data_IF_385849165382
#
_entry.id   IF_385849165382
#
_cell.length_a   1.000
_cell.length_b   1.000
_cell.length_c   1.000
_cell.angle_alpha   90.00
_cell.angle_beta   90.00
_cell.angle_gamma   90.00
#
_symmetry.space_group_name_H-M   'P 1'
#
loop_
_entity.id
_entity.type
_entity.pdbx_description
1 polymer ?
#
# COMPACT_ATOMS: atom_id res chain seq x y z
N UNK A 1 4.80 -7.36 -6.60
CA UNK A 1 4.66 -6.70 -7.91
C UNK A 1 5.60 -5.37 -8.44
N UNK A 2 5.82 -4.07 -7.25
CA UNK A 2 6.42 -3.50 -7.77
C UNK A 2 8.14 -3.77 -7.91
N UNK A 3 8.99 -4.84 -6.59
CA UNK A 3 10.13 -5.14 -6.57
C UNK A 3 10.40 -5.41 -8.25
N UNK A 4 9.04 -6.75 -8.93
CA UNK A 4 9.52 -7.02 -10.33
C UNK A 4 9.83 -6.50 -11.29
N UNK A 5 8.47 -5.16 -11.41
CA UNK A 5 8.41 -4.27 -12.34
C UNK A 5 9.72 -3.35 -12.43
N UNK A 6 9.86 -2.39 -11.03
CA UNK A 6 11.10 -1.76 -10.87
C UNK A 6 12.73 -2.81 -11.26
N UNK A 7 12.74 -3.96 -10.71
CA UNK A 7 13.68 -4.90 -11.70
C UNK A 7 13.89 -4.89 -13.16
N UNK A 8 12.40 -4.90 -13.46
CA UNK A 8 12.63 -4.78 -15.34
C UNK A 8 12.75 -3.47 -15.71
N UNK A 9 12.65 -2.18 -14.84
CA UNK A 9 12.87 -0.73 -15.62
C UNK A 9 14.51 -0.79 -15.45
N UNK A 10 15.45 -1.81 -15.27
CA UNK A 10 16.92 -2.10 -15.43
C UNK A 10 17.67 -1.31 -14.69
N UNK A 11 18.24 -0.57 -15.62
CA UNK A 11 19.56 0.25 -14.67
C UNK A 11 18.92 1.72 -14.35
N UNK A 12 17.66 2.06 -14.37
CA UNK A 12 17.02 3.51 -13.87
C UNK A 12 16.95 3.85 -12.79
N UNK A 13 16.75 2.31 -11.87
CA UNK A 13 16.31 2.59 -10.58
C UNK A 13 17.38 2.34 -9.39
N UNK A 14 18.66 1.45 -9.96
CA UNK A 14 19.49 1.37 -8.89
C UNK A 14 21.07 1.53 -9.93
N UNK A 15 21.80 2.18 -9.00
CA UNK A 15 22.95 2.67 -9.34
C UNK A 15 24.43 2.02 -9.17
N UNK A 16 24.40 0.61 -8.55
CA UNK A 16 25.30 -0.18 -8.78
C UNK A 16 25.85 -0.63 -9.88
N UNK A 17 26.70 -0.57 -10.64
CA UNK A 17 27.88 -0.90 -11.67
C UNK A 17 27.58 -2.39 -11.93
N UNK A 18 27.06 -2.76 -11.91
CA UNK A 18 27.03 -4.40 -12.52
C UNK A 18 25.92 -4.60 -13.11
N UNK A 19 26.25 -5.20 -14.15
CA UNK A 19 25.26 -5.72 -15.58
C UNK A 19 23.52 -5.14 -15.20
N UNK A 20 22.99 -4.76 -15.84
CA UNK A 20 21.51 -4.96 -15.70
C UNK A 20 20.93 -6.63 -15.69
N UNK A 21 20.19 -6.95 -14.29
CA UNK A 21 19.86 -8.23 -14.52
C UNK A 21 19.04 -8.57 -15.56
N UNK A 22 19.56 -9.95 -15.86
CA UNK A 22 18.67 -10.79 -17.67
C UNK A 22 17.07 -10.96 -16.91
N UNK A 23 16.31 -10.81 -17.61
CA UNK A 23 14.90 -11.12 -17.51
C UNK A 23 14.76 -12.80 -16.78
N UNK A 24 15.50 -13.59 -17.36
CA UNK A 24 15.80 -15.03 -16.66
C UNK A 24 16.27 -14.58 -15.07
N UNK A 25 16.96 -13.98 -15.12
CA UNK A 25 17.36 -13.81 -13.29
C UNK A 25 16.03 -13.25 -12.76
N UNK A 26 15.62 -12.53 -13.07
CA UNK A 26 14.36 -11.73 -12.41
C UNK A 26 13.35 -12.96 -12.37
N UNK A 27 13.32 -13.55 -13.47
CA UNK A 27 12.04 -15.16 -13.41
C UNK A 27 12.27 -15.70 -12.42
N UNK A 28 13.50 -16.26 -12.39
CA UNK A 28 14.02 -17.23 -11.05
C UNK A 28 13.77 -16.81 -9.55
N UNK A 29 14.00 -15.00 -9.57
CA UNK A 29 13.97 -14.48 -8.69
C UNK A 29 12.19 -14.58 -7.97
N UNK A 30 11.40 -14.46 -8.78
CA UNK A 30 10.08 -14.19 -8.23
C UNK A 30 9.45 -14.87 -7.14
N UNK A 31 9.70 -16.42 -7.01
CA UNK A 31 9.64 -16.56 -6.24
C UNK A 31 9.80 -16.37 -4.67
N UNK A 32 11.17 -15.18 -4.62
CA UNK A 32 11.80 -14.77 -3.26
C UNK A 32 10.83 -13.12 -2.95
N UNK A 33 10.78 -12.71 -4.42
CA UNK A 33 9.97 -11.50 -3.80
C UNK A 33 8.73 -11.61 -3.68
N UNK A 34 8.32 -12.89 -4.03
CA UNK A 34 6.89 -13.36 -3.90
C UNK A 34 7.05 -13.81 -2.25
N UNK A 35 7.75 -14.33 -2.05
CA UNK A 35 8.13 -14.76 -0.33
C UNK A 35 8.16 -13.90 0.74
N UNK A 36 8.81 -12.47 -0.02
CA UNK A 36 9.45 -11.43 0.84
C UNK A 36 8.22 -10.20 1.09
N UNK A 37 7.54 -10.23 -0.03
CA UNK A 37 6.56 -9.48 0.45
C UNK A 37 5.25 -10.04 1.01
N UNK A 38 4.70 -11.50 0.39
CA UNK A 38 3.81 -12.08 1.34
C UNK A 38 4.01 -12.51 3.27
N UNK A 39 5.84 -12.25 3.66
CA UNK A 39 6.10 -12.21 4.64
C UNK A 39 5.83 -11.31 5.24
N UNK A 40 6.07 -9.75 4.86
CA UNK A 40 5.88 -8.83 5.28
C UNK A 40 4.42 -8.22 5.63
N UNK A 41 3.56 -8.56 4.63
CA UNK A 41 2.12 -8.54 4.59
C UNK A 41 1.49 -9.39 5.72
N UNK A 42 1.98 -10.64 5.92
CA UNK A 42 1.01 -11.47 7.01
C UNK A 42 1.71 -10.40 8.25
N UNK A 43 2.55 -10.12 8.33
CA UNK A 43 3.06 -9.81 9.75
C UNK A 43 2.06 -8.44 9.92
N UNK A 44 2.14 -7.71 9.13
CA UNK A 44 0.78 -6.43 8.85
C UNK A 44 -0.90 -7.12 9.49
N UNK A 45 -0.81 -7.83 8.63
CA UNK A 45 -2.45 -8.70 8.74
C UNK A 45 -2.39 -9.48 10.19
N UNK A 46 -1.41 -10.22 10.96
CA UNK A 46 -1.35 -10.16 12.29
C UNK A 46 -1.53 -9.04 12.96
N UNK A 47 -0.83 -7.85 12.94
CA UNK A 47 -0.82 -7.06 13.63
C UNK A 47 -2.29 -5.84 13.83
N UNK A 48 -3.14 -5.97 12.90
CA UNK A 48 -4.17 -5.75 12.55
C UNK A 48 -5.33 -6.73 13.61
N UNK A 49 -4.94 -7.99 13.77
CA UNK A 49 -6.07 -8.60 14.23
C UNK A 49 -6.13 -8.82 15.53
N UNK A 50 -4.43 -8.36 16.14
CA UNK A 50 -3.72 -8.66 17.51
C UNK A 50 -4.95 -8.32 18.47
N UNK A 51 -5.78 -7.54 18.80
CA UNK A 51 -6.14 -6.86 19.66
C UNK A 51 -7.98 -7.21 19.95
N UNK A 52 -8.22 -7.92 20.97
CA UNK A 52 -9.91 -7.63 21.05
C UNK A 52 -10.81 -6.90 20.86
N UNK A 53 -10.56 -5.44 20.60
CA UNK A 53 -11.40 -4.72 19.92
C UNK A 53 -11.24 -5.13 18.42
N UNK A 54 -10.29 -4.75 17.74
CA UNK A 54 -9.87 -5.45 15.80
C UNK A 54 -10.68 -6.19 15.70
N UNK A 55 -10.63 -7.54 16.74
CA UNK A 55 -11.44 -8.79 16.14
C UNK A 55 -13.24 -7.87 15.82
N UNK A 56 -13.53 -7.10 17.07
CA UNK A 56 -14.96 -6.81 17.13
C UNK A 56 -14.90 -5.88 15.53
N UNK A 57 -14.56 -4.83 15.52
CA UNK A 57 -14.24 -3.93 14.75
C UNK A 57 -14.04 -4.84 12.91
N UNK A 58 -13.40 -6.40 12.79
CA UNK A 58 -13.78 -6.88 12.09
C UNK A 58 -14.50 -7.91 11.63
N UNK A 59 -15.39 -8.11 12.76
CA UNK A 59 -16.84 -8.79 12.94
C UNK A 59 -17.84 -7.85 11.95
N UNK A 60 -17.88 -6.72 12.23
CA UNK A 60 -18.74 -5.35 11.42
C UNK A 60 -18.03 -5.54 10.10
N UNK A 61 -16.85 -4.66 9.83
CA UNK A 61 -16.56 -4.39 8.56
C UNK A 61 -15.66 -5.88 7.92
N UNK A 62 -15.31 -6.62 7.85
CA UNK A 62 -14.51 -7.90 7.59
C UNK A 62 -14.94 -9.50 8.36
N UNK A 63 -16.23 -9.29 8.20
CA UNK A 63 -16.42 -10.80 8.83
C UNK A 63 -15.91 -11.93 8.71
N UNK A 64 -15.43 -12.48 7.37
CA UNK A 64 -14.75 -13.09 6.21
C UNK A 64 -13.17 -13.95 7.09
N UNK A 65 -12.59 -12.35 7.90
CA UNK A 65 -11.24 -12.20 8.67
C UNK A 65 -11.04 -14.11 9.87
N UNK A 66 -9.59 -14.31 9.70
CA UNK A 66 -9.42 -15.28 10.49
C UNK A 66 -10.04 -15.23 11.90
N UNK A 67 -9.89 -14.02 12.65
CA UNK A 67 -10.60 -14.27 14.19
C UNK A 67 -11.91 -13.71 13.99
N UNK A 68 -12.42 -13.06 13.41
CA UNK A 68 -14.09 -13.06 13.66
C UNK A 68 -14.76 -14.23 13.47
N UNK A 69 -14.25 -15.55 12.27
CA UNK A 69 -14.43 -16.34 12.12
C UNK A 69 -14.38 -17.60 12.81
N UNK A 70 -13.68 -17.18 14.19
CA UNK A 70 -12.94 -17.89 15.13
C UNK A 70 -12.11 -19.23 14.81
N UNK A 71 -11.55 -19.21 13.81
CA UNK A 71 -10.22 -19.64 13.35
C UNK A 71 -8.95 -19.96 14.26
N UNK A 72 -9.04 -18.57 14.82
CA UNK A 72 -7.73 -18.04 15.54
C UNK A 72 -7.91 -17.10 16.21
N UNK A 73 -7.49 -17.29 17.76
CA UNK A 73 -8.24 -16.12 19.00
C UNK A 73 -6.91 -15.01 18.48
N UNK A 74 -7.38 -13.75 18.80
CA UNK A 74 -6.50 -12.71 18.90
C UNK A 74 -5.24 -12.55 19.89
N UNK A 75 -5.25 -13.42 20.51
CA UNK A 75 -4.40 -13.44 22.16
C UNK A 75 -3.33 -14.82 21.00
N UNK A 76 -3.86 -16.21 20.70
CA UNK A 76 -2.85 -16.71 19.76
C UNK A 76 -2.28 -15.77 18.94
N UNK A 77 -2.60 -14.68 17.89
CA UNK A 77 -1.96 -13.87 16.88
C UNK A 77 -0.63 -13.24 17.55
N UNK A 78 -1.21 -13.00 18.90
CA UNK A 78 -0.07 -11.69 19.81
C UNK A 78 0.66 -12.87 19.67
N UNK A 79 0.92 -13.95 20.51
CA UNK A 79 1.75 -15.07 21.27
C UNK A 79 2.75 -15.43 19.67
N UNK A 80 1.59 -15.36 18.57
CA UNK A 80 2.78 -15.90 16.68
C UNK A 80 3.59 -14.01 16.89
N UNK A 81 2.75 -13.09 17.13
CA UNK A 81 4.07 -11.99 16.99
C UNK A 81 4.95 -12.05 17.69
N UNK A 82 5.09 -12.32 18.72
CA UNK A 82 6.18 -12.27 19.68
C UNK A 82 7.29 -13.15 19.04
N UNK A 83 7.34 -14.13 18.29
CA UNK A 83 8.48 -14.93 17.64
C UNK A 83 8.84 -14.11 16.09
N UNK A 84 7.69 -13.27 15.58
CA UNK A 84 8.11 -13.18 14.19
C UNK A 84 8.74 -11.71 13.94
N UNK A 85 8.28 -10.78 15.20
CA UNK A 85 8.81 -9.34 14.88
C UNK A 85 9.04 -8.68 16.33
N UNK A 86 10.42 -8.81 16.92
CA UNK A 86 11.02 -7.92 17.80
C UNK A 86 10.67 -6.15 17.90
N UNK A 87 10.19 -5.98 16.79
CA UNK A 87 10.40 -4.65 15.94
C UNK A 87 8.73 -4.02 15.97
N UNK A 88 7.72 -4.80 16.00
CA UNK A 88 6.06 -4.32 16.56
C UNK A 88 5.59 -4.15 18.02
N UNK A 89 6.81 -4.04 18.94
CA UNK A 89 6.64 -3.49 20.05
C UNK A 89 6.61 -2.18 20.48
N UNK A 90 6.77 -1.42 19.09
CA UNK A 90 6.95 -0.26 19.63
C UNK A 90 5.66 0.36 19.03
N UNK A 91 4.26 -0.11 18.64
CA UNK A 91 3.25 -0.24 18.11
C UNK A 91 2.22 -0.16 19.81
N UNK A 92 2.68 -0.50 20.73
CA UNK A 92 1.99 -0.71 21.70
C UNK A 92 1.33 1.09 22.57
N UNK A 93 1.39 1.77 21.50
CA UNK A 93 1.14 3.37 21.96
C UNK A 93 -0.70 3.49 21.20
N UNK A 94 -0.76 2.66 20.36
CA UNK A 94 -2.02 2.88 19.99
C UNK A 94 -2.12 4.36 19.22
N UNK A 95 -1.07 4.80 18.55
CA UNK A 95 -0.62 5.33 17.29
C UNK A 95 -1.64 5.35 15.90
N UNK A 96 -2.24 3.88 15.67
CA UNK A 96 -3.21 3.36 15.05
C UNK A 96 -4.63 4.35 15.16
N UNK A 97 -5.15 4.44 15.99
CA UNK A 97 -5.98 5.09 16.70
C UNK A 97 -6.64 6.64 16.89
N UNK A 98 -5.88 7.15 16.82
CA UNK A 98 -5.79 8.83 17.55
C UNK A 98 -5.65 9.54 16.34
N UNK A 99 -4.87 9.53 14.83
CA UNK A 99 -5.24 10.37 13.74
C UNK A 99 -4.96 10.02 12.42
N UNK A 100 -5.84 10.11 11.54
CA UNK A 100 -5.83 9.14 10.59
C UNK A 100 -4.81 9.70 9.42
N UNK A 101 -4.22 10.74 9.16
CA UNK A 101 -3.06 11.40 8.77
C UNK A 101 -1.60 10.70 9.50
N UNK A 102 -1.48 10.53 10.74
CA UNK A 102 -0.34 9.58 11.18
C UNK A 102 -0.64 7.95 10.90
N UNK A 103 -1.49 7.73 10.48
CA UNK A 103 -1.80 6.21 10.28
C UNK A 103 -1.29 6.20 8.75
N UNK A 104 -1.97 7.38 8.12
CA UNK A 104 -1.00 6.88 6.60
C UNK A 104 0.56 7.25 6.23
N UNK A 105 0.73 7.73 7.09
CA UNK A 105 1.81 8.48 7.25
C UNK A 105 2.94 6.85 7.87
N UNK A 106 2.58 6.75 8.69
CA UNK A 106 3.21 4.75 8.61
C UNK A 106 2.78 3.61 8.22
N UNK A 107 1.69 4.00 7.37
CA UNK A 107 1.71 2.93 5.89
C UNK A 107 2.83 3.22 4.75
N UNK A 108 2.37 4.97 4.37
CA UNK A 108 3.23 5.45 3.57
C UNK A 108 4.49 5.08 3.26
N UNK A 109 5.19 5.05 5.25
CA UNK A 109 6.72 4.80 5.12
C UNK A 109 6.63 2.91 5.29
N UNK A 110 5.99 2.20 5.52
CA UNK A 110 6.01 0.78 4.86
C UNK A 110 6.11 0.47 3.87
N UNK A 111 4.96 0.97 3.33
CA UNK A 111 5.37 0.91 1.31
C UNK A 111 6.42 1.46 0.54
N UNK A 112 7.10 2.25 1.52
CA UNK A 112 8.31 2.87 0.96
C UNK A 112 9.14 1.78 1.23
N UNK A 113 9.39 1.28 2.52
CA UNK A 113 10.36 0.29 2.99
C UNK A 113 10.05 -0.90 1.99
N UNK A 114 9.02 -1.12 1.97
CA UNK A 114 8.52 -2.92 0.84
C UNK A 114 9.20 -2.46 -0.72
N UNK A 115 8.85 -1.20 -1.07
CA UNK A 115 8.93 -1.25 -2.89
C UNK A 115 10.48 -1.50 -2.60
N UNK A 116 11.31 -0.72 -2.15
CA UNK A 116 13.06 -0.62 -1.70
C UNK A 116 13.53 -2.06 -1.69
N UNK A 117 12.87 -2.86 -0.47
CA UNK A 117 13.39 -4.15 -0.45
C UNK A 117 12.79 -5.12 -1.18
N UNK A 118 11.84 -5.00 -1.70
CA UNK A 118 11.33 -5.98 -3.10
C UNK A 118 12.10 -5.79 -4.25
N UNK A 119 12.84 -4.19 -4.71
CA UNK A 119 13.44 -4.10 -5.63
C UNK A 119 14.75 -4.81 -5.41
N UNK A 120 15.27 -4.49 -4.27
CA UNK A 120 16.56 -5.11 -4.18
C UNK A 120 16.72 -6.54 -3.76
N UNK A 121 15.44 -7.32 -3.79
CA UNK A 121 14.90 -9.04 -3.39
C UNK A 121 15.38 -9.13 -5.47
N UNK A 122 14.70 -8.47 -6.31
CA UNK A 122 14.39 -8.74 -7.81
C UNK A 122 15.82 -8.85 -8.55
N UNK A 123 16.53 -7.76 -7.77
CA UNK A 123 17.55 -7.30 -8.52
C UNK A 123 18.92 -7.95 -8.10
N UNK A 124 18.90 -8.50 -6.77
CA UNK A 124 19.90 -8.94 -5.80
C UNK A 124 21.03 -8.77 -5.53
N UNK A 125 21.82 -9.21 -4.50
CA UNK A 125 22.95 -8.71 -3.58
C UNK A 125 24.04 -8.45 -4.01
N UNK A 126 24.01 -9.05 -5.61
CA UNK A 126 26.02 -8.11 -6.28
C UNK A 126 25.24 -6.87 -6.98
N UNK A 127 23.79 -6.51 -7.00
CA UNK A 127 23.47 -5.27 -7.99
C UNK A 127 23.19 -4.50 -6.97
N UNK A 128 22.74 -4.37 -5.41
CA UNK A 128 22.57 -3.15 -4.51
C UNK A 128 23.31 -3.65 -3.57
N UNK A 129 23.28 -2.42 -2.52
CA UNK A 129 23.99 -2.23 -1.17
C UNK A 129 23.09 -2.49 0.00
N UNK A 130 23.53 -2.91 1.24
CA UNK A 130 22.71 -3.59 2.25
C UNK A 130 22.40 -2.20 3.11
N UNK A 131 21.31 -1.94 3.40
CA UNK A 131 20.94 -0.40 3.78
C UNK A 131 19.36 -0.19 3.39
N UNK A 132 18.57 0.61 3.91
CA UNK A 132 17.37 1.15 3.49
C UNK A 132 17.08 1.99 2.35
N UNK A 133 16.75 2.16 1.44
CA UNK A 133 16.85 3.40 0.43
C UNK A 133 18.75 3.25 -0.25
N UNK A 134 19.84 2.73 0.30
CA UNK A 134 21.02 2.70 -0.13
C UNK A 134 20.91 1.77 -1.82
N UNK A 135 21.61 2.28 -2.42
CA UNK A 135 22.06 1.87 -3.82
C UNK A 135 21.07 2.05 -4.91
N UNK A 136 20.31 3.04 -4.64
CA UNK A 136 18.94 3.93 -5.42
C UNK A 136 20.02 4.64 -6.57
N UNK A 137 19.36 4.39 -7.61
CA UNK A 137 19.46 5.84 -8.62
C UNK A 137 18.51 7.07 -7.62
N UNK A 138 19.09 8.52 -8.42
CA UNK A 138 17.86 9.51 -8.01
C UNK A 138 16.91 9.37 -8.29
N UNK A 139 16.70 8.38 -9.41
CA UNK A 139 14.97 8.30 -9.81
C UNK A 139 15.21 6.96 -9.16
N UNK A 140 14.89 6.19 -8.72
CA UNK A 140 15.03 4.92 -7.79
C UNK A 140 13.89 5.70 -6.79
N UNK A 141 15.09 6.47 -6.33
CA UNK A 141 14.90 6.98 -4.71
C UNK A 141 13.37 8.27 -5.03
N UNK A 142 13.80 9.08 -5.81
CA UNK A 142 12.44 9.41 -6.15
C UNK A 142 10.89 9.06 -6.55
N UNK A 143 11.24 8.07 -7.23
CA UNK A 143 10.10 6.46 -7.56
C UNK A 143 9.42 6.48 -6.56
N UNK A 144 10.07 5.96 -5.59
CA UNK A 144 9.69 5.75 -4.04
C UNK A 144 9.12 6.10 -3.49
N UNK A 145 9.36 7.77 -3.38
CA UNK A 145 9.10 8.94 -2.72
C UNK A 145 7.37 9.19 -3.36
N UNK A 146 7.79 8.92 -4.52
CA UNK A 146 6.15 9.55 -5.60
C UNK A 146 5.48 8.59 -4.66
N UNK A 147 5.70 6.97 -4.68
CA UNK A 147 4.75 6.08 -4.47
C UNK A 147 4.53 6.38 -3.13
N UNK A 148 5.41 6.41 -2.28
CA UNK A 148 4.82 7.00 -0.51
C UNK A 148 3.77 8.06 -0.68
N UNK A 149 3.71 9.30 -1.42
CA UNK A 149 3.23 10.33 -1.31
C UNK A 149 1.81 9.88 -2.47
N UNK A 150 1.69 9.35 -3.15
CA UNK A 150 0.26 8.24 -3.63
C UNK A 150 -0.58 7.67 -2.77
N UNK A 151 0.61 7.11 -1.78
CA UNK A 151 -0.85 6.07 -0.99
C UNK A 151 -0.67 6.81 0.13
N UNK A 152 -0.02 7.91 1.08
CA UNK A 152 0.29 8.82 1.50
C UNK A 152 -1.72 9.41 1.59
N UNK A 153 -1.82 9.98 0.60
CA UNK A 153 -2.65 10.84 0.21
C UNK A 153 -3.85 10.20 -0.36
N UNK A 154 -3.92 8.85 -0.88
CA UNK A 154 -5.34 8.06 -0.75
C UNK A 154 -5.74 7.32 -0.15
N UNK A 155 -4.68 6.42 0.60
CA UNK A 155 -5.12 5.16 1.31
C UNK A 155 -6.28 5.37 2.03
N UNK A 156 -6.77 6.38 2.89
CA UNK A 156 -7.51 6.39 3.38
C UNK A 156 -9.21 7.02 2.98
N UNK A 157 -9.06 6.21 1.47
CA UNK A 157 -10.45 6.14 0.97
C UNK A 157 -10.96 4.58 1.85
N UNK A 158 -9.92 3.67 2.33
CA UNK A 158 -10.55 2.76 2.46
C UNK A 158 -11.48 2.96 4.06
N UNK A 159 -11.04 4.00 4.55
CA UNK A 159 -12.30 4.89 5.58
C UNK A 159 -13.38 4.82 5.04
N UNK A 160 -13.48 5.12 4.03
CA UNK A 160 -14.98 5.34 3.60
C UNK A 160 -16.07 4.72 3.73
N UNK A 161 -15.36 2.66 3.76
CA UNK A 161 -16.59 1.92 3.61
C UNK A 161 -15.97 1.33 5.33
N UNK A 162 -15.31 1.31 6.02
CA UNK A 162 -14.76 1.07 7.62
C UNK A 162 -15.61 1.83 8.49
N UNK A 163 -16.62 3.08 8.12
CA UNK A 163 -16.70 4.01 8.75
C UNK A 163 -17.87 3.61 10.16
N UNK A 164 -18.56 2.78 9.53
CA UNK A 164 -19.74 1.82 11.17
C UNK A 164 -18.56 1.02 12.09
N UNK A 165 -18.13 0.24 11.75
CA UNK A 165 -16.57 -0.49 12.44
C UNK A 165 -15.61 0.53 13.41
N UNK A 166 -15.21 1.51 12.49
CA UNK A 166 -14.87 3.26 12.95
C UNK A 166 -15.32 3.20 14.41
N UNK A 167 -16.17 3.81 14.18
CA UNK A 167 -17.63 4.50 14.83
C UNK A 167 -17.66 3.49 16.06
N UNK A 168 -17.87 2.52 15.86
CA UNK A 168 -17.74 1.52 17.01
C UNK A 168 -16.63 1.50 18.37
N UNK A 169 -15.65 1.89 17.39
CA UNK A 169 -14.34 1.36 18.54
C UNK A 169 -14.23 3.09 18.81
N UNK A 170 -14.27 3.85 18.08
CA UNK A 170 -13.98 5.36 18.28
C UNK A 170 -12.64 6.47 17.38
N UNK A 171 -12.61 4.77 16.46
CA UNK A 171 -11.39 5.69 15.31
C UNK A 171 -11.42 7.41 15.46
N UNK A 172 -10.45 7.69 14.49
CA UNK A 172 -10.68 9.04 14.37
C UNK A 172 -10.41 9.13 13.05
N UNK A 173 -11.50 8.57 11.94
CA UNK A 173 -11.14 8.17 10.56
C UNK A 173 -11.56 9.59 9.86
N UNK A 174 -10.64 9.66 8.95
CA UNK A 174 -10.70 10.71 7.61
C UNK A 174 -12.64 11.42 7.61
N UNK A 175 -13.63 10.07 7.23
CA UNK A 175 -14.71 10.62 7.34
C UNK A 175 -15.78 11.06 8.67
N UNK A 176 -15.28 10.71 9.11
CA UNK A 176 -15.54 10.73 10.85
C UNK A 176 -14.96 12.04 11.40
N UNK A 177 -13.68 12.61 10.80
CA UNK A 177 -13.28 13.70 11.45
C UNK A 177 -13.26 15.02 11.00
N UNK A 178 -13.20 14.52 9.47
CA UNK A 178 -13.64 15.85 8.38
C UNK A 178 -15.06 15.64 7.76
N UNK A 179 -15.62 15.00 7.91
CA UNK A 179 -16.95 14.72 7.61
C UNK A 179 -16.83 14.28 6.17
N UNK A 180 -17.74 13.49 5.91
CA UNK A 180 -17.98 11.69 4.79
C UNK A 180 -17.55 12.96 3.52
N UNK A 181 -18.62 14.06 3.11
CA UNK A 181 -18.01 15.09 1.98
C UNK A 181 -16.97 15.57 1.69
N UNK A 182 -16.30 15.70 2.84
CA UNK A 182 -14.32 16.38 2.43
C UNK A 182 -14.13 15.36 2.66
N UNK A 183 -13.73 14.56 3.73
CA UNK A 183 -12.77 13.06 3.02
C UNK A 183 -12.70 12.50 1.69
N UNK A 184 -13.87 12.39 1.20
CA UNK A 184 -14.42 12.19 -0.16
C UNK A 184 -13.62 13.08 -1.44
N UNK A 185 -13.58 14.13 -1.46
CA UNK A 185 -12.40 15.24 -1.78
C UNK A 185 -11.39 15.08 -1.71
N UNK A 186 -10.62 14.96 -0.76
CA UNK A 186 -9.26 14.37 -0.05
C UNK A 186 -8.76 13.12 -0.75
N UNK A 187 -9.34 12.38 -0.99
CA UNK A 187 -9.38 11.10 -2.20
C UNK A 187 -9.27 11.63 -3.54
N UNK A 188 -10.41 12.25 -3.95
CA UNK A 188 -10.41 12.59 -5.14
C UNK A 188 -9.87 13.12 -5.68
N UNK A 189 -9.28 14.21 -5.34
CA UNK A 189 -8.04 15.56 -5.86
C UNK A 189 -6.95 14.53 -6.14
N UNK A 190 -6.22 14.21 -5.43
CA UNK A 190 -4.95 13.12 -5.67
C UNK A 190 -5.29 12.05 -6.95
N UNK A 191 -6.51 11.33 -6.83
CA UNK A 191 -6.31 10.36 -7.64
C UNK A 191 -6.66 10.70 -9.36
N UNK A 192 -7.01 12.05 -9.29
CA UNK A 192 -6.53 12.52 -10.98
C UNK A 192 -5.10 13.37 -11.26
N UNK A 193 -4.68 14.00 -10.07
CA UNK A 193 -3.48 14.47 -10.21
C UNK A 193 -2.14 13.16 -10.57
N UNK A 194 -2.03 12.21 -9.54
CA UNK A 194 -1.38 11.38 -9.33
C UNK A 194 -0.77 10.68 -10.97
N UNK A 195 -2.25 10.04 -11.48
CA UNK A 195 -2.12 9.04 -12.73
C UNK A 195 -1.50 10.43 -13.87
N UNK A 196 -1.18 11.55 -14.14
CA UNK A 196 -1.27 12.74 -14.82
C UNK A 196 0.55 13.07 -14.36
N UNK A 197 0.47 13.14 -13.15
CA UNK A 197 2.21 12.92 -12.62
C UNK A 197 2.87 12.08 -12.84
N UNK A 198 2.80 10.70 -12.70
CA UNK A 198 2.99 9.62 -12.98
C UNK A 198 3.27 9.40 -14.70
N UNK A 199 2.51 9.54 -15.54
CA UNK A 199 2.54 9.56 -16.54
C UNK A 199 4.22 10.57 -17.15
N UNK A 200 3.79 11.87 -16.78
CA UNK A 200 4.68 12.40 -17.14
C UNK A 200 6.17 12.56 -16.67
N UNK A 201 6.15 11.68 -15.36
CA UNK A 201 7.62 11.45 -14.50
C UNK A 201 8.01 10.69 -15.78
N UNK A 202 7.22 9.19 -15.73
CA UNK A 202 7.93 8.40 -16.97
C UNK A 202 7.85 8.78 -18.09
N UNK A 203 7.63 9.71 -18.95
CA UNK A 203 6.87 10.16 -20.02
C UNK A 203 6.72 9.17 -20.68
N UNK A 204 5.23 8.38 -20.37
CA UNK A 204 4.70 7.48 -20.75
C UNK A 204 3.64 7.65 -21.67
N UNK A 205 3.10 7.01 -23.22
CA UNK A 205 2.45 7.23 -24.35
C UNK A 205 0.95 7.44 -23.79
N UNK A 206 -0.07 7.82 -24.40
CA UNK A 206 -1.26 7.97 -24.06
C UNK A 206 -1.76 6.69 -23.69
N UNK A 207 -1.40 5.54 -24.40
CA UNK A 207 -1.81 4.11 -23.84
C UNK A 207 -1.74 3.57 -23.32
N UNK A 208 -0.62 3.93 -22.58
CA UNK A 208 0.08 3.30 -21.10
C UNK A 208 -0.35 4.36 -19.78
N UNK A 209 -0.83 5.85 -20.45
CA UNK A 209 -1.58 6.53 -18.84
C UNK A 209 -2.61 6.12 -19.21
N UNK A 210 -3.53 6.48 -20.09
CA UNK A 210 -5.10 6.48 -20.31
C UNK A 210 -5.92 5.68 -19.72
N UNK A 211 -5.43 4.09 -19.05
CA UNK A 211 -6.35 3.42 -18.48
C UNK A 211 -6.27 3.89 -16.92
N UNK A 212 -4.85 4.40 -16.08
CA UNK A 212 -5.00 4.76 -14.81
C UNK A 212 -5.56 5.99 -14.77
N UNK A 213 -5.47 7.24 -15.72
CA UNK A 213 -6.75 8.60 -16.16
C UNK A 213 -7.86 7.93 -16.01
N UNK A 214 -8.04 6.71 -16.80
CA UNK A 214 -9.78 6.48 -16.65
C UNK A 214 -10.06 6.33 -15.34
N UNK A 215 -9.36 5.37 -14.57
CA UNK A 215 -9.37 4.64 -13.27
C UNK A 215 -9.56 5.91 -12.09
N UNK A 216 -8.81 6.81 -12.09
CA UNK A 216 -8.70 8.14 -11.68
C UNK A 216 -10.37 8.89 -11.63
N UNK A 217 -10.78 8.84 -13.02
CA UNK A 217 -11.94 9.92 -13.25
C UNK A 217 -12.83 8.66 -13.10
N UNK A 218 -12.59 7.51 -12.63
CA UNK A 218 -14.08 7.26 -12.10
C UNK A 218 -14.26 6.83 -10.78
N UNK A 219 -12.76 6.81 -10.13
CA UNK A 219 -12.85 6.72 -8.66
C UNK A 219 -13.62 8.17 -8.25
N UNK A 220 -12.53 9.21 -8.75
CA UNK A 220 -13.42 10.77 -8.38
C UNK A 220 -15.48 10.66 -9.03
N UNK A 221 -15.54 10.44 -10.26
CA UNK A 221 -17.12 10.00 -10.51
C UNK A 221 -17.83 9.87 -9.03
N UNK A 222 -17.29 8.27 -8.51
CA UNK A 222 -17.69 7.78 -7.41
C UNK A 222 -17.44 7.92 -6.29
N UNK A 223 -16.84 8.61 -5.55
CA UNK A 223 -16.57 9.53 -4.62
C UNK A 223 -17.29 10.86 -4.69
N UNK A 224 -17.87 11.38 -5.55
CA UNK A 224 -18.92 12.57 -5.98
C UNK A 224 -20.38 11.77 -5.69
N UNK A 225 -20.56 11.15 -6.46
CA UNK A 225 -21.72 10.69 -6.45
C UNK A 225 -22.70 9.48 -6.09
N UNK A 226 -21.71 8.37 -5.88
CA UNK A 226 -21.93 7.63 -4.89
C UNK A 226 -22.09 7.22 -3.65
N UNK A 227 -22.70 7.37 -2.60
CA UNK A 227 -22.67 7.25 -1.67
C UNK A 227 -23.60 6.42 -1.15
N UNK A 228 -22.99 5.35 0.33
CA UNK A 228 -23.52 4.26 0.74
C UNK A 228 -22.11 2.99 0.83
N UNK A 229 -22.39 2.38 1.82
CA UNK A 229 -21.33 1.20 1.85
C UNK A 229 -21.42 0.22 0.63
N UNK A 230 -22.07 -0.06 0.23
CA UNK A 230 -21.82 -0.86 -0.91
C UNK A 230 -21.22 -0.34 -1.93
N UNK A 231 -21.44 1.15 -2.32
CA UNK A 231 -20.62 1.83 -3.79
C UNK A 231 -19.17 2.42 -3.13
N UNK A 232 -19.03 2.26 -1.62
CA UNK A 232 -17.11 2.70 -1.01
C UNK A 232 -17.00 1.24 -0.97
N UNK A 233 -16.99 -0.06 -0.89
CA UNK A 233 -16.46 -1.17 -1.00
C UNK A 233 -16.29 -1.16 -2.53
N UNK A 234 -17.05 -0.96 -3.68
CA UNK A 234 -16.51 -0.84 -4.98
C UNK A 234 -15.79 -0.38 -5.29
N UNK A 235 -15.58 1.29 -4.69
CA UNK A 235 -14.53 2.51 -4.89
C UNK A 235 -13.36 2.18 -4.20
N UNK A 236 -13.19 1.76 -2.86
CA UNK A 236 -12.00 0.81 -2.84
C UNK A 236 -11.47 -0.08 -3.55
N UNK A 237 -12.40 -0.81 -4.18
CA UNK A 237 -11.68 -2.40 -4.63
C UNK A 237 -11.22 -1.44 -6.20
N UNK A 238 -11.87 -0.32 -6.60
CA UNK A 238 -11.62 0.25 -7.73
C UNK A 238 -10.22 1.05 -7.47
N UNK A 239 -10.10 1.59 -6.51
CA UNK A 239 -8.75 1.91 -5.97
C UNK A 239 -7.70 0.74 -6.04
N UNK A 240 -8.02 0.29 -5.35
CA UNK A 240 -7.01 -0.99 -4.77
C UNK A 240 -5.84 -1.56 -6.60
N UNK A 241 -6.94 -1.14 -7.82
CA UNK A 241 -6.10 -1.79 -9.02
C UNK A 241 -5.22 -0.62 -9.48
N UNK A 242 -6.11 0.36 -9.04
CA UNK A 242 -4.80 1.62 -9.25
C UNK A 242 -3.33 1.34 -9.20
N UNK A 243 -3.72 0.72 -7.41
CA UNK A 243 -1.87 0.27 -7.32
C UNK A 243 -1.36 -0.86 -8.31
N UNK A 244 -1.97 -1.65 -8.80
CA UNK A 244 -1.99 -2.61 -9.97
C UNK A 244 -1.56 -1.58 -11.44
N UNK A 245 -2.47 -0.93 -11.61
CA UNK A 245 -1.71 0.14 -12.65
C UNK A 245 -0.78 1.64 -12.70
N UNK A 246 0.00 1.60 -11.61
CA UNK A 246 0.44 2.44 -11.19
C UNK A 246 2.57 2.67 -11.60
N UNK A 247 2.99 1.60 -11.86
CA UNK A 247 3.69 0.79 -12.46
C UNK A 247 4.42 0.80 -13.99
N UNK A 248 5.78 1.13 -14.77
CA UNK A 248 5.85 1.07 -16.08
C UNK A 248 5.38 -0.14 -16.26
N UNK A 249 5.13 -0.69 -17.21
CA UNK A 249 4.36 -1.94 -17.78
C UNK A 249 5.47 -2.47 -18.58
N UNK A 250 6.28 -1.46 -19.35
CA UNK A 250 7.14 -1.62 -20.37
C UNK A 250 8.26 -0.73 -20.38
N UNK A 251 9.56 -1.38 -21.17
CA UNK A 251 11.00 -0.70 -21.64
C UNK A 251 10.93 0.53 -22.32
#
# INVERSE_FOLDING_TARGET
MFGICGAASGSWLISVHSRPPSALEIVKRLGLVVLFNWSNLVIFDLANQRLPESAREDALNKSWRPVPRGLITSDQIRRAMIYLVPALLYDDLRSSDDCFVERNAIIATAFAVYNDGSLKVAVGPNATSAGLFTGLTTTGATWVAIVSLVIFTTMHVQDLQDQEGDRARGRRSAPLVLGDWVARWTVAVPMIIWPVFCAWFWKTGLLVGAPQGLLGIVILYRCLKCSGLKADKLTWRLWELTGLFNIKWWP
#
